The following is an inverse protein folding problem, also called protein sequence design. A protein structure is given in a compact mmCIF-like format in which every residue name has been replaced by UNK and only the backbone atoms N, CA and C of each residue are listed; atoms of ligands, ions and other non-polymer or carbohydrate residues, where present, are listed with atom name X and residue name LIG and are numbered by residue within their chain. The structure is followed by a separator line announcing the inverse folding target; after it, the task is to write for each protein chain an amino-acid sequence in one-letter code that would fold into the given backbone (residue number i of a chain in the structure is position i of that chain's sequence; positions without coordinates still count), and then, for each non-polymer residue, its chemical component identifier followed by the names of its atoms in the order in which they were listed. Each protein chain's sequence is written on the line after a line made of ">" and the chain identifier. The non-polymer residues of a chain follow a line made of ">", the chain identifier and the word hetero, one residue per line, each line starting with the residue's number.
data_IF_405696226166
#
_entry.id   IF_405696226166
#
_cell.length_a   1.000
_cell.length_b   1.000
_cell.length_c   1.000
_cell.angle_alpha   90.00
_cell.angle_beta   90.00
_cell.angle_gamma   90.00
#
_symmetry.space_group_name_H-M   'P 1'
#
loop_
_entity.id
_entity.type
_entity.pdbx_description
1 polymer ?
#
# COMPACT_ATOMS: atom_id res chain seq x y z
N UNK A 1 -7.96 28.78 2.75
CA UNK A 1 -8.09 27.49 2.79
C UNK A 1 -6.95 26.93 3.13
N UNK A 2 -6.70 26.35 3.73
CA UNK A 2 -5.15 25.33 3.79
C UNK A 2 -5.76 23.96 2.64
N UNK A 3 -4.98 24.02 1.15
CA UNK A 3 -5.28 22.92 0.64
C UNK A 3 -4.65 21.55 1.19
N UNK A 4 -5.73 20.52 0.68
CA UNK A 4 -5.65 19.47 1.26
C UNK A 4 -4.72 18.53 0.42
N UNK A 5 -3.32 18.38 0.86
CA UNK A 5 -2.43 17.70 0.14
C UNK A 5 -2.81 16.38 0.13
N UNK A 6 -3.06 15.92 -1.74
CA UNK A 6 -3.57 14.67 -2.02
C UNK A 6 -2.74 14.17 -2.44
N UNK A 7 -2.82 12.65 -2.07
CA UNK A 7 -1.65 11.84 -2.22
C UNK A 7 -2.48 10.16 -2.39
N UNK A 8 -1.55 9.60 -3.87
CA UNK A 8 -1.80 8.08 -4.85
C UNK A 8 -0.88 7.15 -3.71
N UNK A 9 -1.95 6.24 -2.74
CA UNK A 9 -1.37 5.08 -1.98
C UNK A 9 -1.65 3.74 -2.97
N UNK A 10 -2.56 4.03 -3.89
CA UNK A 10 -2.75 2.49 -4.57
C UNK A 10 -2.23 2.92 -6.03
N UNK A 11 -1.03 2.45 -6.44
CA UNK A 11 -0.60 2.55 -7.52
C UNK A 11 -0.11 1.47 -7.78
N UNK A 12 -0.11 0.87 -9.27
CA UNK A 12 0.35 -0.27 -10.46
C UNK A 12 1.68 0.65 -10.82
N UNK A 13 2.57 -0.30 -10.45
CA UNK A 13 4.00 0.30 -11.72
C UNK A 13 4.26 -0.99 -12.61
N UNK A 14 4.80 -0.59 -13.63
CA UNK A 14 5.25 -1.52 -14.51
C UNK A 14 5.33 -3.22 -13.98
N UNK A 15 5.58 -3.08 -12.60
CA UNK A 15 6.33 -4.37 -12.09
C UNK A 15 4.82 -5.44 -11.58
N UNK A 16 3.62 -4.44 -11.52
CA UNK A 16 2.43 -5.58 -11.65
C UNK A 16 2.34 -5.72 -13.24
N UNK A 17 3.10 -7.12 -13.11
CA UNK A 17 3.04 -8.10 -14.13
C UNK A 17 1.44 -8.24 -14.81
N UNK A 18 1.55 -7.39 -16.53
CA UNK A 18 0.75 -7.29 -17.04
C UNK A 18 -0.61 -6.68 -16.91
N UNK A 19 -0.53 -5.58 -16.17
CA UNK A 19 -1.76 -4.64 -15.12
C UNK A 19 -0.87 -3.19 -15.29
N UNK A 20 0.59 -2.82 -14.50
CA UNK A 20 0.73 -1.73 -14.42
C UNK A 20 1.50 -1.36 -15.99
N UNK A 21 0.98 0.22 -15.96
CA UNK A 21 1.40 0.90 -17.17
C UNK A 21 2.22 2.06 -16.76
N UNK A 22 2.61 2.62 -15.37
CA UNK A 22 3.48 3.07 -15.09
C UNK A 22 4.86 3.14 -14.73
N UNK A 23 5.53 3.50 -15.71
CA UNK A 23 7.00 3.37 -15.33
C UNK A 23 7.25 4.02 -14.04
N UNK A 24 8.59 3.94 -13.10
CA UNK A 24 8.50 4.35 -12.14
C UNK A 24 9.16 5.97 -12.03
N UNK A 25 10.34 6.24 -12.57
CA UNK A 25 10.69 7.30 -13.29
C UNK A 25 9.39 8.31 -13.72
N UNK A 26 8.72 8.07 -14.62
CA UNK A 26 7.49 8.64 -15.43
C UNK A 26 6.53 9.13 -13.87
N UNK A 27 6.02 8.32 -13.19
CA UNK A 27 5.05 8.63 -11.82
C UNK A 27 6.01 9.64 -11.22
N UNK A 28 7.38 9.42 -10.59
CA UNK A 28 7.67 10.52 -10.27
C UNK A 28 7.87 11.73 -10.64
N UNK A 29 8.22 11.59 -11.82
CA UNK A 29 7.74 13.66 -12.25
C UNK A 29 6.49 13.99 -12.91
N UNK A 30 5.59 13.01 -12.98
CA UNK A 30 4.24 13.60 -12.67
C UNK A 30 3.87 13.93 -11.21
N UNK A 31 4.32 13.04 -9.79
CA UNK A 31 3.89 13.54 -8.82
C UNK A 31 4.80 14.94 -8.23
N UNK A 32 5.95 15.11 -8.63
CA UNK A 32 6.98 16.36 -8.86
C UNK A 32 5.87 17.21 -9.77
N UNK A 33 5.17 17.82 -10.42
CA UNK A 33 4.66 18.59 -11.07
C UNK A 33 3.18 18.75 -10.53
N UNK A 34 2.88 17.70 -10.12
CA UNK A 34 1.71 18.05 -9.09
C UNK A 34 1.84 18.29 -7.84
N UNK A 35 2.99 18.48 -7.19
CA UNK A 35 3.83 19.30 -5.85
C UNK A 35 3.02 17.90 -4.95
N UNK A 36 2.82 16.57 -5.48
CA UNK A 36 2.46 15.68 -4.19
C UNK A 36 3.46 15.55 -3.07
N UNK A 37 3.48 15.43 -1.96
CA UNK A 37 4.57 15.33 -0.90
C UNK A 37 4.63 13.75 -0.86
N UNK A 38 4.31 12.51 -1.39
CA UNK A 38 4.34 11.30 -1.07
C UNK A 38 3.76 10.81 -2.54
N UNK A 39 4.10 9.36 -2.45
CA UNK A 39 3.46 8.60 -3.34
C UNK A 39 3.34 7.51 -3.06
N UNK A 40 2.65 6.11 -2.93
CA UNK A 40 2.91 4.92 -2.69
C UNK A 40 2.68 3.72 -4.09
N UNK A 41 3.59 2.93 -3.82
CA UNK A 41 3.42 1.58 -4.43
C UNK A 41 2.79 0.49 -3.89
N UNK A 42 1.83 -0.22 -4.74
CA UNK A 42 0.97 -1.19 -4.46
C UNK A 42 1.01 -2.48 -5.85
N UNK A 43 2.22 -2.57 -5.96
CA UNK A 43 2.21 -3.99 -7.09
C UNK A 43 1.06 -5.04 -6.62
N UNK A 44 0.60 -5.94 -7.85
CA UNK A 44 0.08 -6.86 -7.56
C UNK A 44 0.50 -8.51 -7.21
N UNK A 45 0.76 -8.84 -6.00
CA UNK A 45 1.15 -10.07 -5.50
C UNK A 45 2.97 -9.75 -5.77
N UNK A 46 3.65 -8.56 -5.96
CA UNK A 46 4.73 -8.51 -5.96
C UNK A 46 5.45 -7.14 -4.69
N UNK A 47 6.70 -6.86 -4.74
CA UNK A 47 7.13 -5.78 -4.76
C UNK A 47 9.11 -5.44 -4.83
N UNK A 48 8.94 -5.78 -6.57
CA UNK A 48 10.27 -6.13 -7.27
C UNK A 48 10.44 -4.76 -7.51
N UNK A 49 9.72 -3.64 -7.70
CA UNK A 49 9.93 -2.54 -8.10
C UNK A 49 10.54 -1.42 -6.93
N UNK A 50 10.49 -2.20 -5.25
CA UNK A 50 10.66 -1.64 -4.35
C UNK A 50 12.46 -0.95 -3.87
N UNK A 51 12.98 -1.15 -4.23
CA UNK A 51 14.05 -0.78 -4.86
C UNK A 51 14.16 0.44 -5.39
N UNK A 52 13.88 0.02 -6.89
CA UNK A 52 13.94 1.31 -7.56
C UNK A 52 13.39 2.63 -7.41
N UNK A 53 12.07 2.41 -6.54
CA UNK A 53 11.25 3.03 -6.51
C UNK A 53 11.51 4.04 -4.49
N UNK A 54 12.42 3.42 -4.14
CA UNK A 54 12.99 3.80 -2.87
C UNK A 54 13.89 4.88 -3.61
N UNK A 55 14.61 4.06 -4.29
CA UNK A 55 16.31 5.01 -4.90
C UNK A 55 15.71 6.58 -5.81
N UNK A 56 14.65 6.26 -6.55
CA UNK A 56 13.81 7.41 -7.42
C UNK A 56 13.13 8.34 -6.21
N UNK A 57 12.78 8.09 -5.23
CA UNK A 57 11.92 9.16 -4.15
C UNK A 57 12.98 9.88 -3.47
N UNK A 58 14.59 8.80 -3.55
CA UNK A 58 15.35 9.51 -2.82
C UNK A 58 15.95 10.85 -3.66
N UNK A 59 16.08 10.80 -4.65
CA UNK A 59 16.72 11.63 -6.13
C UNK A 59 15.50 12.88 -6.16
N UNK A 60 14.05 12.59 -5.64
CA UNK A 60 13.22 13.66 -6.19
C UNK A 60 12.67 14.27 -4.91
N UNK A 61 13.22 13.80 -3.46
CA UNK A 61 12.86 14.28 -2.28
C UNK A 61 10.78 14.30 -1.78
N UNK A 62 10.56 13.31 -3.03
CA UNK A 62 9.69 12.58 -2.34
C UNK A 62 9.25 11.57 -1.30
N UNK A 63 8.45 11.41 -0.39
CA UNK A 63 8.31 10.26 0.76
C UNK A 63 7.84 9.20 -0.53
N UNK A 64 8.16 8.08 -0.92
CA UNK A 64 7.67 6.87 -0.78
C UNK A 64 7.00 6.17 0.37
N UNK A 65 6.11 5.72 -0.28
CA UNK A 65 5.17 4.61 0.67
C UNK A 65 5.32 3.26 -0.06
N UNK A 66 5.93 2.00 0.56
CA UNK A 66 5.84 1.29 -0.19
C UNK A 66 4.93 -0.02 0.42
N UNK A 67 4.16 -0.38 -0.41
CA UNK A 67 3.27 -1.50 -0.17
C UNK A 67 2.81 -2.68 -1.39
N UNK A 68 2.07 -3.42 -0.51
CA UNK A 68 1.59 -4.45 -2.36
C UNK A 68 0.40 -4.95 -1.59
N UNK A 69 -0.39 -5.44 -3.37
CA UNK A 69 -1.51 -5.94 -3.00
C UNK A 69 -1.67 -6.86 -3.04
N UNK A 70 -2.24 -7.57 -2.00
CA UNK A 70 -1.52 -8.90 -1.55
C UNK A 70 -3.23 -9.86 -1.87
N UNK A 71 -2.55 -11.23 -2.63
CA UNK A 71 -3.98 -12.38 -2.45
C UNK A 71 -3.69 -13.06 -1.61
N UNK A 72 -5.01 -12.71 -0.72
CA UNK A 72 -5.13 -13.88 0.56
C UNK A 72 -6.38 -14.62 0.07
N UNK A 73 -5.92 -16.30 -0.33
CA UNK A 73 -6.45 -17.04 -0.30
C UNK A 73 -7.88 -16.62 0.95
N UNK A 74 -9.23 -17.62 1.11
CA UNK A 74 -10.06 -17.47 1.93
C UNK A 74 -10.28 -18.61 3.03
N UNK A 75 -9.35 -19.84 2.59
CA UNK A 75 -8.97 -20.22 3.53
C UNK A 75 -7.56 -20.79 3.72
N UNK A 76 -7.23 -21.53 4.45
CA UNK A 76 -5.48 -22.13 4.62
C UNK A 76 -5.28 -23.15 3.53
N UNK A 77 -4.27 -23.58 3.31
CA UNK A 77 -4.42 -24.68 2.12
C UNK A 77 -3.77 -25.83 3.21
N UNK A 78 -4.17 -25.68 4.55
CA UNK A 78 -4.24 -27.06 5.38
C UNK A 78 -5.66 -27.34 5.75
N UNK A 79 -6.72 -26.58 5.11
CA UNK A 79 -7.68 -26.78 5.50
C UNK A 79 -8.22 -28.30 4.48
N UNK A 80 -8.36 -29.13 4.44
CA UNK A 80 -8.49 -30.03 3.65
C UNK A 80 -10.03 -30.53 4.07
N UNK A 81 -11.16 -29.84 3.61
CA UNK A 81 -12.12 -30.27 3.38
C UNK A 81 -12.46 -31.59 2.99
N UNK A 82 -12.57 -32.87 3.36
CA UNK A 82 -13.29 -33.86 3.57
C UNK A 82 -14.69 -34.24 2.90
N UNK A 83 -15.01 -33.30 1.52
CA UNK A 83 -16.26 -33.63 1.09
C UNK A 83 -16.18 -33.14 0.03
N UNK A 84 -16.80 -33.93 -1.36
CA UNK A 84 -16.77 -33.55 -3.02
C UNK A 84 -17.72 -32.48 -3.03
N UNK A 85 -17.90 -32.21 -4.01
CA UNK A 85 -18.88 -30.64 -4.65
C UNK A 85 -19.81 -30.04 -3.71
N UNK A 86 -19.51 -28.54 -4.20
CA UNK A 86 -20.18 -27.89 -4.94
C UNK A 86 -20.06 -26.61 -4.71
N UNK A 87 -20.21 -25.89 -6.04
CA UNK A 87 -20.19 -24.72 -6.60
C UNK A 87 -19.82 -23.55 -6.08
N UNK A 88 -19.82 -22.30 -6.52
CA UNK A 88 -19.05 -21.20 -6.76
C UNK A 88 -20.51 -20.00 -5.84
N UNK A 89 -19.66 -19.55 -5.13
CA UNK A 89 -20.38 -18.48 -5.04
C UNK A 89 -19.17 -16.86 -5.00
N UNK A 90 -19.41 -16.65 -6.20
CA UNK A 90 -18.49 -15.22 -6.52
C UNK A 90 -19.54 -14.08 -5.83
N UNK A 91 -18.58 -13.33 -4.79
CA UNK A 91 -19.05 -11.71 -4.61
C UNK A 91 -19.21 -11.25 -3.89
N UNK A 92 -19.00 -10.19 -2.76
CA UNK A 92 -17.67 -9.29 -3.22
C UNK A 92 -17.62 -8.03 -2.45
N UNK A 93 -16.28 -7.57 -1.77
CA UNK A 93 -16.20 -6.34 -1.38
C UNK A 93 -16.45 -6.46 0.62
N UNK A 94 -15.43 -7.21 0.75
CA UNK A 94 -14.98 -6.68 2.90
C UNK A 94 -14.36 -5.36 2.19
N UNK A 95 -14.95 -4.32 2.58
CA UNK A 95 -14.05 -2.90 2.75
C UNK A 95 -13.73 -2.90 4.51
N UNK A 96 -12.36 -3.33 4.68
CA UNK A 96 -11.37 -3.57 5.91
C UNK A 96 -11.29 -2.00 6.32
N UNK A 97 -12.41 -1.36 6.89
CA UNK A 97 -12.24 -0.53 7.85
C UNK A 97 -11.57 -0.59 8.66
N UNK A 98 -9.88 -0.21 8.65
CA UNK A 98 -9.37 0.14 9.59
C UNK A 98 -9.05 1.58 10.27
N UNK A 99 -10.04 1.04 11.91
CA UNK A 99 -9.54 2.40 12.73
C UNK A 99 -8.69 2.29 13.58
N UNK A 100 -7.71 2.95 13.18
CA UNK A 100 -6.35 3.52 13.88
C UNK A 100 -6.84 3.62 15.41
N UNK A 101 -6.43 2.94 16.43
CA UNK A 101 -6.59 2.62 17.81
C UNK A 101 -5.10 3.83 17.96
N UNK A 102 -5.52 4.61 18.57
CA UNK A 102 -4.42 5.90 19.01
C UNK A 102 -3.95 5.32 20.16
N UNK A 103 -2.61 4.88 20.70
CA UNK A 103 -1.89 4.76 21.78
C UNK A 103 -1.87 6.46 22.43
N UNK A 104 -2.35 6.27 23.47
CA UNK A 104 -1.97 7.30 24.21
C UNK A 104 -0.81 7.22 25.09
N UNK A 105 0.20 8.32 24.96
CA UNK A 105 1.47 8.47 25.70
C UNK A 105 1.23 8.55 26.97
N UNK A 106 2.07 7.79 27.96
CA UNK A 106 1.87 7.63 28.80
C UNK A 106 2.47 8.79 29.83
N UNK A 107 2.11 9.38 30.51
CA UNK A 107 3.14 10.98 31.34
C UNK A 107 4.38 10.53 32.30
N UNK A 108 5.88 10.24 32.00
CA UNK A 108 6.10 9.89 33.64
C UNK A 108 6.07 11.19 34.79
N UNK A 109 6.02 10.40 35.88
CA UNK A 109 6.00 11.18 36.70
C UNK A 109 7.59 11.73 37.33
N UNK A 110 7.34 13.27 37.70
CA UNK A 110 8.30 13.73 38.17
C UNK A 110 8.73 13.82 39.35
N UNK A 111 9.90 13.39 40.13
CA UNK A 111 10.27 12.92 41.45
C UNK A 111 10.92 14.41 41.96
N UNK A 112 10.52 15.05 42.71
CA UNK A 112 10.90 16.20 43.97
C UNK A 112 11.68 15.86 44.55
N UNK A 113 13.10 15.71 44.66
CA UNK A 113 13.92 15.47 46.06
C UNK A 113 14.87 16.75 45.85
#
# INVERSE_FOLDING_TARGET
>A
MPVVPFVHLHVHTEYSMLDGAAKVGALFAEAERLGMPAVGMTDHGNMFGADEFYQQAKKTGIKPIIGIEAYLAPASRFHASTSGRARSACSPRMRCRWTFRRRRPTRAPIRRS
#
